data_IF_107264046487
#
_entry.id   IF_107264046487
#
_cell.length_a   1.000
_cell.length_b   1.000
_cell.length_c   1.000
_cell.angle_alpha   90.00
_cell.angle_beta   90.00
_cell.angle_gamma   90.00
#
_symmetry.space_group_name_H-M   'P 1'
#
loop_
_entity.id
_entity.type
_entity.pdbx_description
1 polymer ?
#
# COMPACT_ATOMS: atom_id res chain seq x y z
N UNK A 1 -3.66 -10.12 9.97
CA UNK A 1 -3.08 -10.26 9.12
C UNK A 1 -3.72 -10.97 7.34
N UNK A 2 -3.73 -10.05 6.30
CA UNK A 2 -3.76 -11.01 5.14
C UNK A 2 -2.51 -12.25 4.70
N UNK A 3 -3.32 -13.00 4.47
CA UNK A 3 -1.89 -13.63 3.87
C UNK A 3 -1.75 -13.35 2.26
N UNK A 4 -0.15 -13.51 1.82
CA UNK A 4 0.48 -13.15 0.61
C UNK A 4 0.10 -14.50 -0.72
N UNK A 5 0.19 -14.07 -1.54
CA UNK A 5 -0.14 -14.89 -3.01
C UNK A 5 0.66 -16.27 -2.97
N UNK A 6 2.03 -16.25 -2.63
CA UNK A 6 2.16 -17.16 -2.32
C UNK A 6 2.28 -18.24 -1.05
N UNK A 7 1.31 -17.68 -0.46
CA UNK A 7 1.08 -19.05 0.51
C UNK A 7 -0.35 -19.57 0.10
N UNK A 8 -0.87 -19.23 -0.89
CA UNK A 8 -1.86 -19.53 -1.32
C UNK A 8 -3.22 -19.08 -1.40
N UNK A 9 -3.62 -17.86 -0.54
CA UNK A 9 -4.38 -16.72 -0.50
C UNK A 9 -4.32 -15.83 -1.43
N UNK A 10 -6.21 -15.61 -2.13
CA UNK A 10 -6.49 -14.62 -2.62
C UNK A 10 -7.25 -13.43 -1.82
N UNK A 11 -6.98 -13.48 -0.47
CA UNK A 11 -7.33 -12.12 0.12
C UNK A 11 -6.73 -10.96 0.00
N UNK A 12 -5.24 -10.47 -0.39
CA UNK A 12 -5.47 -9.63 -0.85
C UNK A 12 -6.18 -8.91 -2.29
N UNK A 13 -5.73 -9.88 -3.24
CA UNK A 13 -6.63 -9.80 -4.64
C UNK A 13 -7.91 -9.77 -4.51
N UNK A 14 -8.88 -10.01 -3.43
CA UNK A 14 -10.50 -9.86 -2.95
C UNK A 14 -10.42 -8.10 -2.74
N UNK A 15 -9.71 -8.26 -1.84
CA UNK A 15 -9.68 -6.89 -0.80
C UNK A 15 -9.59 -5.81 -2.12
N UNK A 16 -8.40 -5.72 -2.84
CA UNK A 16 -8.60 -4.54 -4.22
C UNK A 16 -9.65 -4.45 -4.45
N UNK A 17 -10.19 -5.84 -5.45
CA UNK A 17 -11.83 -5.93 -6.01
C UNK A 17 -12.85 -5.09 -6.15
N UNK A 18 -12.50 -5.65 -3.96
CA UNK A 18 -13.97 -5.09 -3.39
C UNK A 18 -13.64 -3.55 -3.03
N UNK A 19 -12.86 -2.86 -3.46
CA UNK A 19 -12.55 -1.62 -2.96
C UNK A 19 -12.42 -1.74 -1.85
N UNK A 20 -12.30 -2.36 -0.80
CA UNK A 20 -11.24 -2.29 0.55
C UNK A 20 -10.22 -1.51 0.68
N UNK A 21 -9.55 -1.38 -0.16
CA UNK A 21 -8.22 -0.51 -0.36
C UNK A 21 -8.21 0.62 -1.26
N UNK A 22 -7.31 1.34 -0.29
CA UNK A 22 -7.36 2.96 -1.28
C UNK A 22 -6.16 3.04 -2.21
N UNK A 23 -5.23 2.62 -1.16
CA UNK A 23 -3.33 2.75 -1.11
C UNK A 23 -2.67 1.42 -1.24
N UNK A 24 -2.25 1.58 -1.98
CA UNK A 24 -1.03 -0.25 -1.55
C UNK A 24 0.15 0.85 -1.65
N UNK A 25 1.53 0.31 -0.43
CA UNK A 25 2.46 0.63 -0.43
C UNK A 25 3.67 -0.62 -0.76
N UNK A 26 4.32 -0.71 -1.53
CA UNK A 26 5.18 -1.96 -1.37
C UNK A 26 6.31 -1.74 -2.30
N UNK A 27 7.37 -1.26 -0.86
CA UNK A 27 9.12 -1.32 -1.51
C UNK A 27 9.65 -2.65 -1.73
N UNK A 28 10.45 -2.23 -2.76
CA UNK A 28 11.38 -3.74 -2.70
C UNK A 28 12.65 -3.37 -2.09
N UNK A 29 13.12 -4.67 -1.83
CA UNK A 29 14.69 -5.05 -1.27
C UNK A 29 15.24 -5.79 -1.59
N UNK A 30 16.83 -5.11 -2.39
CA UNK A 30 17.53 -6.17 -2.70
C UNK A 30 17.75 -7.49 -2.59
N UNK A 31 17.75 -7.45 -1.25
CA UNK A 31 18.07 -8.70 -0.50
C UNK A 31 16.99 -9.55 -0.70
N UNK A 32 15.90 -8.84 -1.26
CA UNK A 32 14.18 -10.34 -1.08
C UNK A 32 14.86 -11.18 -1.82
N UNK A 33 14.19 -12.17 -1.56
CA UNK A 33 14.15 -13.69 -2.95
C UNK A 33 12.82 -13.12 -3.64
N UNK A 34 13.24 -14.59 -4.27
CA UNK A 34 12.35 -14.33 -5.57
C UNK A 34 10.96 -14.41 -5.44
N UNK A 35 10.28 -15.12 -4.87
CA UNK A 35 8.95 -15.28 -4.11
C UNK A 35 8.44 -14.08 -3.71
N UNK A 36 9.44 -13.15 -2.82
CA UNK A 36 9.08 -11.68 -2.46
C UNK A 36 8.83 -10.65 -3.61
N UNK A 37 9.59 -11.24 -4.37
CA UNK A 37 9.76 -10.41 -5.95
C UNK A 37 8.39 -10.39 -6.94
N UNK A 38 7.97 -11.58 -6.80
CA UNK A 38 7.17 -12.23 -7.43
C UNK A 38 5.65 -11.44 -6.82
N UNK A 39 5.34 -12.00 -5.68
CA UNK A 39 4.46 -11.47 -4.66
C UNK A 39 3.87 -9.55 -5.06
N UNK A 40 5.23 -9.21 -4.66
CA UNK A 40 5.14 -8.18 -4.92
C UNK A 40 4.77 -7.78 -6.50
N UNK A 41 5.08 -7.55 -7.17
CA UNK A 41 4.92 -7.94 -8.51
C UNK A 41 2.82 -7.74 -9.32
N UNK A 42 2.84 -8.99 -8.49
CA UNK A 42 1.46 -9.73 -8.71
C UNK A 42 0.69 -8.61 -7.88
N UNK A 43 0.86 -8.15 -7.02
CA UNK A 43 0.11 -7.26 -5.97
C UNK A 43 0.02 -5.68 -6.64
N UNK A 44 1.11 -5.19 -6.97
CA UNK A 44 1.37 -4.31 -7.88
C UNK A 44 0.24 -4.08 -9.23
N UNK A 45 0.07 -5.71 -9.62
CA UNK A 45 -0.26 -5.44 -10.93
C UNK A 45 -1.72 -5.58 -10.99
N UNK A 46 -2.48 -6.01 -9.92
CA UNK A 46 -3.43 -5.98 -9.12
C UNK A 46 -4.41 -5.05 -8.76
N UNK A 47 -3.22 -4.18 -8.11
CA UNK A 47 -3.58 -2.60 -7.31
C UNK A 47 -4.02 -1.36 -8.97
N UNK A 48 -2.87 -2.01 -9.84
CA UNK A 48 -3.06 -0.83 -11.48
C UNK A 48 -4.72 -1.73 -11.79
N UNK A 49 -5.03 -2.94 -12.06
CA UNK A 49 -6.00 -3.29 -12.63
C UNK A 49 -7.22 -2.79 -11.84
N UNK A 50 -7.20 -2.89 -11.07
CA UNK A 50 -8.58 -2.34 -10.29
C UNK A 50 -8.38 -0.46 -9.49
N UNK A 51 -7.77 0.46 -10.40
CA UNK A 51 -7.48 1.80 -10.38
C UNK A 51 -6.96 2.13 -8.96
N UNK A 52 -6.41 0.97 -7.93
CA UNK A 52 -5.78 1.21 -6.64
C UNK A 52 -4.47 2.25 -6.71
N UNK A 53 -4.14 3.06 -6.27
CA UNK A 53 -2.60 4.15 -6.09
C UNK A 53 -2.19 3.37 -5.50
N UNK A 54 -0.87 3.40 -5.68
CA UNK A 54 0.66 2.50 -5.34
C UNK A 54 2.08 3.10 -5.23
N UNK A 55 2.51 3.32 -4.43
CA UNK A 55 3.76 3.62 -3.91
C UNK A 55 4.85 2.52 -3.62
N UNK A 56 5.54 2.89 -4.61
CA UNK A 56 7.02 2.12 -4.41
C UNK A 56 8.08 2.46 -3.38
N UNK A 57 7.86 3.44 -2.88
CA UNK A 57 9.24 4.63 -1.91
C UNK A 57 8.07 5.15 -0.80
N UNK A 58 9.08 4.67 0.40
CA UNK A 58 8.26 5.53 0.96
C UNK A 58 8.71 6.77 1.71
N UNK A 59 9.64 7.15 0.70
CA UNK A 59 10.13 8.70 0.24
C UNK A 59 8.97 9.48 -0.45
N UNK A 60 8.30 9.16 -1.49
CA UNK A 60 7.18 9.54 -1.98
C UNK A 60 5.86 9.68 -1.08
N UNK A 61 5.90 8.30 -0.32
CA UNK A 61 4.75 8.42 1.05
C UNK A 61 5.06 9.68 1.97
N UNK A 62 6.32 9.57 2.39
CA UNK A 62 6.60 10.87 3.33
C UNK A 62 5.84 12.38 2.78
N UNK A 63 6.34 12.74 1.49
CA UNK A 63 6.04 13.74 0.92
C UNK A 63 4.36 13.76 0.65
N UNK A 64 3.63 12.72 0.87
CA UNK A 64 2.02 12.67 0.59
C UNK A 64 1.10 13.30 1.98
N UNK A 65 2.02 12.71 3.07
CA UNK A 65 1.51 12.36 4.24
C UNK A 65 1.84 14.11 4.83
N UNK A 66 2.89 14.66 4.37
CA UNK A 66 3.13 16.25 4.58
C UNK A 66 2.10 17.07 3.89
N UNK A 67 2.20 17.08 2.51
CA UNK A 67 0.72 17.53 1.66
C UNK A 67 -0.76 17.04 2.17
N UNK A 68 -0.63 16.08 3.20
CA UNK A 68 -2.33 15.77 3.50
C UNK A 68 -2.33 16.77 4.92
N UNK A 69 -1.12 16.42 5.78
CA UNK A 69 -0.93 16.99 6.98
C UNK A 69 -1.10 18.94 6.76
N UNK A 70 -1.25 19.54 5.46
CA UNK A 70 -1.05 20.87 5.17
C UNK A 70 -2.44 21.01 5.28
N UNK A 71 -3.06 20.18 4.24
CA UNK A 71 -4.58 19.99 3.85
C UNK A 71 -5.61 19.57 4.95
N UNK A 72 -5.23 19.13 5.94
CA UNK A 72 -6.08 19.15 7.09
C UNK A 72 -5.85 19.82 8.50
N UNK A 73 -7.15 20.08 8.70
CA UNK A 73 -7.33 21.05 9.96
C UNK A 73 -7.06 20.16 11.08
N UNK A 74 -5.48 20.59 11.63
CA UNK A 74 -4.71 20.17 12.94
C UNK A 74 -5.88 19.78 14.28
N UNK A 75 -6.11 18.88 14.72
CA UNK A 75 -7.36 18.85 16.00
C UNK A 75 -6.00 18.38 17.00
N UNK A 76 -5.95 19.48 18.43
CA UNK A 76 -4.97 19.55 19.02
C UNK A 76 -5.79 19.39 20.39
N UNK A 77 -5.44 18.41 21.13
CA UNK A 77 -6.02 18.65 22.65
C UNK A 77 -6.01 20.31 23.45
N UNK A 78 -7.39 20.56 24.13
CA UNK A 78 -7.79 21.79 24.80
C UNK A 78 -6.53 20.96 25.53
N UNK A 79 -5.10 22.10 26.58
CA UNK A 79 -4.47 21.62 27.30
C UNK A 79 -5.26 22.88 27.98
N UNK A 80 -5.68 22.68 29.55
CA UNK A 80 -6.39 23.36 30.37
C UNK A 80 -5.03 25.09 30.91
#
# INVERSE_FOLDING_TARGET
VKKKISEGSDEIQESLKMGHVTYVINTLSETSGDTHRQDGFLIRRFAVENNVTIFTSLDTVGVLLDVLEEITMGVSTIDE
#
